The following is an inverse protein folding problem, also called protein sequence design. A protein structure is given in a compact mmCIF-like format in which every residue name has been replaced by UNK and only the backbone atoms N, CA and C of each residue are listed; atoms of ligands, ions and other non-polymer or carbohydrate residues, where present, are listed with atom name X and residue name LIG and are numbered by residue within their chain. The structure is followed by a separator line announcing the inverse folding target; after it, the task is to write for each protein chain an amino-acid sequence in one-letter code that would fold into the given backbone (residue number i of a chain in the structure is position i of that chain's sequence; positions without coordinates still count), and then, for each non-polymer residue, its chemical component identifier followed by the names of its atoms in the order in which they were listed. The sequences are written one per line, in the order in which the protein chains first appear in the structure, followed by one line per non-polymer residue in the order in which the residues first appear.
data_IF_821434569752
#
_entry.id   IF_821434569752
#
_cell.length_a   1.000
_cell.length_b   1.000
_cell.length_c   1.000
_cell.angle_alpha   90.00
_cell.angle_beta   90.00
_cell.angle_gamma   90.00
#
_symmetry.space_group_name_H-M   'P 1'
#
loop_
_entity.id
_entity.type
_entity.pdbx_description
1 polymer ?
#
# COMPACT_ATOMS: atom_id res chain seq x y z
N UNK A 1 -18.25 0.93 -8.92
CA UNK A 1 -17.26 0.44 -8.85
C UNK A 1 -16.38 1.06 -10.23
N UNK A 2 -15.36 1.95 -10.24
CA UNK A 2 -14.63 2.04 -11.25
C UNK A 2 -13.28 1.72 -12.23
N UNK A 3 -13.29 1.37 -12.98
CA UNK A 3 -11.91 0.66 -13.89
C UNK A 3 -11.01 1.59 -13.03
N UNK A 4 -9.94 1.26 -12.63
CA UNK A 4 -8.43 1.50 -11.96
C UNK A 4 -7.28 1.79 -13.49
N UNK A 5 -6.93 3.22 -13.51
CA UNK A 5 -5.84 2.71 -14.03
C UNK A 5 -4.60 3.82 -13.81
N UNK A 6 -3.75 3.18 -14.23
CA UNK A 6 -2.39 3.93 -13.53
C UNK A 6 -2.46 5.71 -13.78
N UNK A 7 -1.23 6.31 -12.54
CA UNK A 7 -1.30 7.53 -12.63
C UNK A 7 0.26 7.93 -12.19
N UNK A 8 0.62 8.79 -12.52
CA UNK A 8 2.24 9.23 -12.59
C UNK A 8 2.28 10.00 -11.49
N UNK A 9 1.53 10.50 -11.07
CA UNK A 9 1.83 11.45 -9.95
C UNK A 9 1.16 11.01 -8.21
N UNK A 10 0.72 10.35 -8.57
CA UNK A 10 0.57 9.24 -7.36
C UNK A 10 1.68 8.06 -7.45
N UNK A 11 2.06 7.73 -8.46
CA UNK A 11 3.59 7.23 -8.66
C UNK A 11 4.41 7.72 -7.83
N UNK A 12 4.94 9.17 -8.46
CA UNK A 12 6.20 10.00 -7.33
C UNK A 12 5.76 10.06 -6.39
N UNK A 13 4.23 10.14 -6.14
CA UNK A 13 3.92 10.47 -4.41
C UNK A 13 4.14 9.06 -3.66
N UNK A 14 4.53 8.11 -4.37
CA UNK A 14 4.62 6.93 -3.88
C UNK A 14 5.84 6.66 -3.35
N UNK A 15 6.45 6.69 -4.57
CA UNK A 15 8.13 6.61 -4.44
C UNK A 15 9.14 7.66 -4.03
N UNK A 16 8.04 8.87 -3.89
CA UNK A 16 8.89 9.34 -2.48
C UNK A 16 8.68 8.88 -1.11
N UNK A 17 7.47 8.62 -0.95
CA UNK A 17 7.57 8.02 0.94
C UNK A 17 8.54 6.88 0.84
N UNK A 18 8.09 5.58 -0.36
CA UNK A 18 9.39 4.51 -0.30
C UNK A 18 10.64 4.56 0.22
N UNK A 19 11.11 6.36 -0.49
CA UNK A 19 12.27 6.60 -0.78
C UNK A 19 13.19 6.94 1.08
N UNK A 20 11.76 7.29 1.77
CA UNK A 20 12.38 7.22 3.23
C UNK A 20 12.86 6.16 4.08
N UNK A 21 12.11 4.91 3.17
CA UNK A 21 12.90 3.48 3.87
C UNK A 21 11.73 3.84 5.14
N UNK A 22 10.79 4.43 5.61
CA UNK A 22 10.25 4.12 7.42
C UNK A 22 8.75 3.32 6.36
N UNK A 23 8.40 2.45 7.50
CA UNK A 23 6.99 1.68 6.93
C UNK A 23 5.70 2.59 7.84
N UNK A 24 5.83 3.92 7.45
CA UNK A 24 4.58 4.85 8.40
C UNK A 24 3.90 5.14 7.39
N UNK A 25 2.81 5.54 7.18
CA UNK A 25 1.46 6.26 6.34
C UNK A 25 2.10 7.83 6.39
N UNK A 26 2.59 8.22 7.96
CA UNK A 26 2.88 10.00 8.06
C UNK A 26 3.86 10.44 6.74
N UNK A 27 3.18 10.88 5.30
CA UNK A 27 4.35 11.21 4.34
C UNK A 27 3.84 12.80 4.40
N UNK A 28 5.02 13.44 4.09
CA UNK A 28 4.75 15.06 3.73
C UNK A 28 4.53 15.11 1.73
N UNK A 29 4.50 14.07 1.45
CA UNK A 29 4.43 13.34 -0.20
C UNK A 29 2.99 13.42 -0.45
N UNK A 30 1.91 13.61 -0.15
CA UNK A 30 0.77 13.19 -0.49
C UNK A 30 -0.07 13.81 -1.61
N UNK A 31 0.50 15.30 -1.75
CA UNK A 31 -0.16 15.93 -2.21
C UNK A 31 0.32 16.54 -4.32
N UNK A 32 -1.17 16.18 -4.79
CA UNK A 32 -1.04 15.78 -5.70
C UNK A 32 -1.52 16.91 -7.09
N UNK A 33 -1.54 17.22 -7.66
CA UNK A 33 -2.44 18.59 -8.30
C UNK A 33 -4.33 18.29 -8.58
N UNK A 34 -4.16 16.75 -9.04
CA UNK A 34 -5.11 16.27 -9.30
C UNK A 34 -6.16 16.01 -7.99
N UNK A 35 -5.75 15.56 -6.70
CA UNK A 35 -6.22 15.14 -5.85
C UNK A 35 -5.87 15.82 -4.33
N UNK A 36 -6.93 16.07 -4.06
CA UNK A 36 -6.64 16.91 -2.95
C UNK A 36 -6.55 15.94 -1.47
N UNK A 37 -7.10 14.85 -1.75
CA UNK A 37 -7.26 13.44 0.02
C UNK A 37 -6.74 12.66 -1.70
N UNK A 38 -5.44 11.48 -1.04
CA UNK A 38 -5.29 10.16 -1.65
C UNK A 38 -5.16 8.89 -0.67
N UNK A 39 -5.60 7.97 -0.78
CA UNK A 39 -5.34 6.88 0.02
C UNK A 39 -4.22 5.92 -0.25
N UNK A 40 -3.36 5.10 1.11
CA UNK A 40 -2.39 4.50 0.70
C UNK A 40 -2.38 3.21 1.46
N UNK A 41 -2.00 2.31 0.46
CA UNK A 41 -1.35 0.66 1.28
C UNK A 41 0.34 0.54 1.49
N UNK A 42 0.52 0.11 2.31
CA UNK A 42 1.70 0.15 2.29
C UNK A 42 2.21 -1.36 2.68
N UNK A 43 3.75 -2.11 1.93
CA UNK A 43 4.14 -3.57 2.45
C UNK A 43 5.41 -3.56 2.66
N UNK A 44 5.78 -4.56 2.65
CA UNK A 44 7.17 -4.34 3.24
C UNK A 44 7.51 -5.54 3.81
N UNK A 45 9.50 -6.11 3.10
CA UNK A 45 9.97 -6.90 3.62
C UNK A 45 11.45 -6.49 4.90
N UNK A 46 11.84 -7.42 5.09
CA UNK A 46 13.10 -7.63 6.19
C UNK A 46 13.62 -8.54 5.92
N UNK A 47 14.79 -8.58 5.07
CA UNK A 47 15.90 -9.83 4.80
C UNK A 47 17.06 -9.80 5.72
N UNK A 48 17.22 -10.67 6.34
CA UNK A 48 18.45 -10.93 6.65
C UNK A 48 19.96 -11.96 6.42
N UNK A 49 21.28 -11.88 6.67
CA UNK A 49 22.48 -12.22 5.78
C UNK A 49 21.74 -13.58 5.37
N UNK A 50 22.14 -13.94 4.41
CA UNK A 50 21.54 -15.59 4.11
C UNK A 50 20.37 -15.62 3.19
N UNK A 51 19.42 -14.49 3.42
CA UNK A 51 18.02 -14.83 2.88
C UNK A 51 18.05 -14.79 1.55
N UNK A 52 17.02 -15.18 0.76
CA UNK A 52 16.58 -15.19 -0.71
C UNK A 52 16.25 -13.83 -1.08
N UNK A 53 17.01 -12.73 -1.09
CA UNK A 53 16.21 -11.44 -2.02
C UNK A 53 15.14 -11.54 -2.75
N UNK A 54 13.81 -11.62 -2.62
CA UNK A 54 13.08 -11.34 -3.42
C UNK A 54 12.43 -10.16 -3.96
N UNK A 55 12.77 -8.84 -3.25
CA UNK A 55 11.99 -7.96 -3.27
C UNK A 55 12.05 -6.97 -4.44
N UNK A 56 13.50 -7.38 -5.41
CA UNK A 56 13.07 -7.05 -6.57
C UNK A 56 12.09 -7.87 -7.62
N UNK A 57 11.84 -8.72 -7.48
CA UNK A 57 11.08 -9.37 -8.77
C UNK A 57 9.85 -9.26 -8.57
N UNK A 58 9.16 -9.16 -9.81
CA UNK A 58 7.68 -9.44 -9.94
C UNK A 58 6.80 -10.20 -9.44
N UNK A 59 7.27 -10.98 -9.29
CA UNK A 59 7.02 -12.14 -7.83
C UNK A 59 6.12 -11.58 -6.61
N UNK A 60 7.23 -11.08 -6.23
CA UNK A 60 7.31 -10.13 -4.95
C UNK A 60 6.27 -9.26 -4.40
N UNK A 61 6.15 -8.63 -5.78
CA UNK A 61 5.68 -7.69 -5.87
C UNK A 61 4.04 -7.87 -6.01
N UNK A 62 3.61 -8.82 -6.61
CA UNK A 62 2.35 -9.52 -7.10
C UNK A 62 1.84 -10.44 -5.90
N UNK A 63 2.55 -10.69 -4.98
CA UNK A 63 2.49 -11.99 -3.71
C UNK A 63 2.17 -10.02 -2.59
N UNK A 64 2.68 -9.14 -2.63
CA UNK A 64 2.92 -7.99 -1.67
C UNK A 64 1.25 -7.75 -2.09
N UNK A 65 0.99 -7.36 -3.38
CA UNK A 65 -0.21 -6.82 -3.36
C UNK A 65 -1.76 -8.01 -2.95
N UNK A 66 -1.40 -8.93 -3.40
CA UNK A 66 -2.51 -9.86 -2.77
C UNK A 66 -2.45 -10.20 -1.44
N UNK A 67 -1.86 -9.91 -0.62
CA UNK A 67 -1.58 -10.00 0.72
C UNK A 67 -2.35 -8.96 1.13
N UNK A 68 -3.13 -8.05 0.93
CA UNK A 68 -3.74 -6.77 1.39
C UNK A 68 -4.88 -6.96 0.93
N UNK A 69 -5.57 -8.33 0.40
CA UNK A 69 -6.59 -8.41 -0.15
C UNK A 69 -6.79 -9.72 0.98
N UNK A 70 -6.04 -10.92 0.89
CA UNK A 70 -5.56 -12.18 1.56
C UNK A 70 -5.65 -12.05 3.29
N UNK A 71 -5.27 -10.97 3.48
CA UNK A 71 -5.46 -11.05 5.39
C UNK A 71 -6.59 -10.19 5.88
N UNK A 72 -7.07 -9.55 5.03
CA UNK A 72 -8.39 -8.96 5.31
C UNK A 72 -9.83 -9.19 4.90
N UNK A 73 -9.88 -10.51 3.91
CA UNK A 73 -11.24 -11.05 3.29
C UNK A 73 -11.91 -11.37 4.80
N UNK A 74 -10.94 -12.47 5.43
CA UNK A 74 -11.59 -13.55 5.60
C UNK A 74 -12.36 -12.61 7.22
N UNK A 75 -11.82 -11.24 7.42
CA UNK A 75 -11.96 -10.50 8.96
C UNK A 75 -13.70 -9.49 8.11
N UNK A 76 -13.43 -9.30 6.59
CA UNK A 76 -14.78 -8.53 6.55
C UNK A 76 -15.97 -9.56 5.92
N UNK A 77 -16.92 -8.43 6.19
CA UNK A 77 -18.44 -8.56 5.89
C UNK A 77 -19.00 -7.78 6.29
N UNK A 78 -20.08 -7.73 5.97
CA UNK A 78 -21.70 -6.82 5.80
C UNK A 78 -21.24 -5.55 7.38
N UNK A 79 -21.60 -6.46 8.60
CA UNK A 79 -21.03 -5.41 9.97
C UNK A 79 -20.35 -5.01 9.68
N UNK A 80 -18.57 -5.09 8.97
CA UNK A 80 -17.64 -3.91 8.70
C UNK A 80 -17.89 -3.30 7.99
N UNK A 81 -18.86 -3.50 7.22
CA UNK A 81 -18.52 -3.01 5.83
C UNK A 81 -19.87 -1.56 6.36
N UNK A 82 -21.00 -1.78 7.28
CA UNK A 82 -21.55 -0.79 7.27
C UNK A 82 -21.55 -0.38 8.80
N UNK A 83 -20.40 -0.43 9.13
CA UNK A 83 -19.70 0.22 10.38
C UNK A 83 -18.39 0.56 10.53
N UNK A 84 -17.94 0.97 9.43
CA UNK A 84 -16.04 1.24 8.66
C UNK A 84 -15.80 2.53 9.42
N UNK A 85 -16.57 3.45 9.75
CA UNK A 85 -15.87 4.38 10.90
C UNK A 85 -15.93 4.08 12.39
N UNK A 86 -16.49 3.16 12.26
CA UNK A 86 -16.16 2.81 14.15
C UNK A 86 -15.55 1.38 13.89
N UNK A 87 -15.52 0.59 13.47
CA UNK A 87 -14.20 -0.24 13.25
C UNK A 87 -13.42 0.07 12.99
N UNK A 88 -12.12 0.88 13.60
CA UNK A 88 -10.99 1.26 13.56
C UNK A 88 -10.27 0.25 13.45
N UNK A 89 -10.67 -1.42 12.91
CA UNK A 89 -9.92 -2.14 13.18
C UNK A 89 -8.82 -2.31 12.31
N UNK A 90 -7.17 -2.65 13.33
CA UNK A 90 -6.12 -2.26 12.67
C UNK A 90 -5.46 -2.60 11.04
N UNK A 91 -6.50 -3.42 10.73
CA UNK A 91 -6.11 -4.65 9.96
C UNK A 91 -7.10 -4.85 8.39
N UNK A 92 -8.24 -3.72 8.55
CA UNK A 92 -9.50 -3.78 7.55
C UNK A 92 -8.98 -2.66 6.10
N UNK A 93 -8.05 -1.86 6.77
CA UNK A 93 -7.81 -0.58 5.95
C UNK A 93 -7.63 -0.95 4.40
N UNK A 94 -6.57 -2.17 4.12
CA UNK A 94 -5.88 -2.37 3.01
C UNK A 94 -6.61 -2.71 1.89
N UNK A 95 -7.60 -4.20 1.87
CA UNK A 95 -8.32 -4.72 1.21
C UNK A 95 -9.83 -3.55 0.74
N UNK A 96 -10.57 -2.55 1.82
CA UNK A 96 -11.13 -1.38 1.38
C UNK A 96 -10.97 -0.66 0.65
N UNK A 97 -9.71 -0.02 0.96
CA UNK A 97 -9.07 0.85 -0.13
C UNK A 97 -8.98 0.32 -1.70
N UNK A 98 -8.66 -1.42 -1.57
CA UNK A 98 -8.49 -2.10 -3.08
C UNK A 98 -10.23 -1.90 -3.96
N UNK A 99 -10.88 -2.16 -3.24
CA UNK A 99 -12.10 -2.00 -3.32
C UNK A 99 -13.33 -1.05 -3.83
N UNK A 100 -12.84 0.44 -2.86
CA UNK A 100 -13.12 1.70 -2.44
C UNK A 100 -13.67 1.96 -4.00
N UNK A 101 -15.38 2.15 -4.09
CA UNK A 101 -15.88 2.33 -5.68
C UNK A 101 -15.59 3.60 -5.80
N UNK A 102 -15.19 4.30 -5.57
CA UNK A 102 -14.28 5.85 -6.00
C UNK A 102 -13.12 5.86 -6.45
N UNK A 103 -11.95 4.97 -5.99
CA UNK A 103 -11.12 5.26 -6.41
C UNK A 103 -10.90 4.47 -8.05
N UNK A 104 -10.44 5.31 -8.56
CA UNK A 104 -10.11 5.24 -10.15
C UNK A 104 -8.67 5.59 -10.61
N UNK A 105 -7.59 6.11 -9.55
CA UNK A 105 -6.08 5.85 -10.20
C UNK A 105 -5.28 4.97 -9.24
N UNK A 106 -3.86 4.57 -9.65
CA UNK A 106 -3.41 3.93 -8.68
C UNK A 106 -2.10 4.40 -8.85
N UNK A 107 -0.70 4.75 -7.92
CA UNK A 107 0.59 4.97 -8.55
C UNK A 107 1.12 4.48 -7.09
N UNK A 108 2.29 3.12 -7.45
CA UNK A 108 3.00 2.56 -6.34
C UNK A 108 4.84 2.80 -6.64
N UNK A 109 4.95 3.13 -5.24
CA UNK A 109 6.31 3.19 -5.12
C UNK A 109 7.51 1.88 -4.24
N UNK A 110 8.73 1.74 -4.93
CA UNK A 110 9.07 0.92 -4.08
C UNK A 110 10.78 1.44 -4.02
N UNK A 111 11.45 0.93 -2.77
CA UNK A 111 12.38 1.26 -2.17
C UNK A 111 13.16 0.29 -1.54
N UNK A 112 14.46 -0.26 -1.47
CA UNK A 112 15.49 -0.57 -1.04
C UNK A 112 16.88 -0.36 -0.09
N UNK A 113 16.00 -0.47 1.44
CA UNK A 113 17.28 0.22 2.36
C UNK A 113 18.20 -1.22 2.61
N UNK A 114 20.06 -0.67 2.54
CA UNK A 114 20.95 -1.92 2.79
C UNK A 114 21.49 -1.77 3.69
N UNK A 115 20.88 -1.68 5.19
CA UNK A 115 21.79 -1.65 6.24
C UNK A 115 23.08 -2.37 6.14
N UNK A 116 24.27 -1.78 5.89
CA UNK A 116 25.29 -1.95 6.23
C UNK A 116 25.63 -1.75 7.58
N UNK A 117 25.85 -3.14 8.69
CA UNK A 117 26.61 -2.90 10.07
C UNK A 117 27.86 -2.54 9.33
N UNK A 118 28.49 -1.38 10.04
CA UNK A 118 30.17 -1.19 9.95
C UNK A 118 30.39 -1.42 11.42
#
# INVERSE_FOLDING_TARGET
MMAMSYDSDLEFTAQCQAAKCIYDHDAECFRTEMFSEVGQNLNGRVYEEGDNRTFGLIEETKKMVSEWYEYEITESNEKVFQDFSRLKAVLIGYLYQMIWAETYRVGCGRSIQEKKYD
#
